data_IF_400167087516
#
_entry.id   IF_400167087516
#
_cell.length_a   1.000
_cell.length_b   1.000
_cell.length_c   1.000
_cell.angle_alpha   90.00
_cell.angle_beta   90.00
_cell.angle_gamma   90.00
#
_symmetry.space_group_name_H-M   'P 1'
#
loop_
_entity.id
_entity.type
_entity.pdbx_description
1 polymer ?
#
# COMPACT_ATOMS: atom_id res chain seq x y z
N UNK A 1 -15.94 -15.91 -39.47
CA UNK A 1 -14.64 -16.33 -39.11
C UNK A 1 -13.84 -15.23 -38.83
N UNK A 2 -13.52 -13.72 -39.35
CA UNK A 2 -13.12 -12.63 -38.45
C UNK A 2 -13.31 -12.22 -37.88
N UNK A 3 -15.01 -11.97 -37.63
CA UNK A 3 -15.66 -11.19 -36.53
C UNK A 3 -15.49 -12.36 -35.11
N UNK A 4 -15.34 -13.69 -35.22
CA UNK A 4 -15.02 -15.01 -34.39
C UNK A 4 -13.53 -14.69 -33.68
N UNK A 5 -13.11 -14.52 -34.58
CA UNK A 5 -11.29 -14.27 -33.99
C UNK A 5 -11.55 -13.00 -33.21
N UNK A 6 -11.94 -11.75 -33.47
CA UNK A 6 -11.48 -10.51 -33.06
C UNK A 6 -12.70 -10.91 -31.55
N UNK A 7 -13.45 -11.31 -31.33
CA UNK A 7 -13.81 -11.64 -30.31
C UNK A 7 -13.17 -12.46 -29.10
N UNK A 8 -12.66 -13.95 -29.64
CA UNK A 8 -11.89 -14.54 -29.32
C UNK A 8 -10.76 -13.78 -28.40
N UNK A 9 -10.09 -12.85 -28.97
CA UNK A 9 -8.97 -11.78 -29.18
C UNK A 9 -8.99 -11.21 -27.80
N UNK A 10 -10.30 -10.19 -27.51
CA UNK A 10 -10.56 -9.48 -26.75
C UNK A 10 -11.36 -10.18 -25.34
N UNK A 11 -11.96 -11.28 -25.53
CA UNK A 11 -11.56 -12.33 -23.92
C UNK A 11 -10.75 -12.25 -23.35
N UNK A 12 -9.60 -12.53 -23.96
CA UNK A 12 -8.13 -12.88 -23.32
C UNK A 12 -7.48 -11.74 -23.01
N UNK A 13 -7.90 -10.23 -23.47
CA UNK A 13 -7.42 -8.88 -23.34
C UNK A 13 -7.76 -8.79 -21.69
N UNK A 14 -9.21 -8.80 -21.59
CA UNK A 14 -9.83 -8.02 -20.31
C UNK A 14 -9.40 -8.99 -19.39
N UNK A 15 -9.22 -10.64 -19.25
CA UNK A 15 -9.00 -11.38 -18.45
C UNK A 15 -7.67 -10.79 -18.43
N UNK A 16 -6.57 -10.72 -18.78
CA UNK A 16 -5.28 -10.57 -18.60
C UNK A 16 -5.41 -9.04 -17.90
N UNK A 17 -6.25 -7.82 -18.28
CA UNK A 17 -5.99 -6.74 -17.93
C UNK A 17 -6.80 -6.81 -16.07
N UNK A 18 -7.69 -7.62 -15.89
CA UNK A 18 -8.03 -8.00 -14.54
C UNK A 18 -6.87 -8.34 -13.41
N UNK A 19 -6.15 -9.47 -14.42
CA UNK A 19 -5.27 -9.98 -13.64
C UNK A 19 -4.23 -9.21 -13.21
N UNK A 20 -3.58 -8.28 -14.10
CA UNK A 20 -2.34 -7.42 -13.88
C UNK A 20 -2.56 -6.15 -12.80
N UNK A 21 -4.47 -5.82 -13.29
CA UNK A 21 -4.88 -4.76 -12.15
C UNK A 21 -4.85 -5.52 -10.89
N UNK A 22 -5.05 -6.87 -10.83
CA UNK A 22 -5.16 -7.95 -9.03
C UNK A 22 -3.98 -7.71 -8.72
N UNK A 23 -2.98 -7.91 -9.65
CA UNK A 23 -1.06 -8.27 -9.32
C UNK A 23 -1.16 -6.88 -8.54
N UNK A 24 -1.42 -6.00 -9.20
CA UNK A 24 -0.59 -4.48 -8.66
C UNK A 24 -1.10 -4.23 -7.57
N UNK A 25 -2.55 -4.56 -7.22
CA UNK A 25 -3.56 -4.57 -5.89
C UNK A 25 -2.95 -5.10 -4.89
N UNK A 26 -2.36 -6.03 -4.64
CA UNK A 26 -1.90 -6.99 -4.04
C UNK A 26 -0.50 -6.76 -3.56
N UNK A 27 0.30 -6.00 -4.58
CA UNK A 27 1.51 -5.13 -4.02
C UNK A 27 1.18 -4.43 -3.15
N UNK A 28 0.15 -3.62 -3.55
CA UNK A 28 0.28 -2.10 -3.02
C UNK A 28 -0.49 -2.25 -1.73
N UNK A 29 -1.35 -3.73 -1.21
CA UNK A 29 -1.92 -3.97 0.06
C UNK A 29 -0.71 -4.51 0.84
N UNK A 30 0.04 -5.35 0.48
CA UNK A 30 1.26 -5.51 1.45
C UNK A 30 2.05 -4.97 1.66
N UNK A 31 2.69 -3.81 0.62
CA UNK A 31 3.35 -2.53 0.96
C UNK A 31 2.66 -1.50 2.23
N UNK A 32 1.76 -1.65 2.17
CA UNK A 32 0.67 -0.75 2.86
C UNK A 32 0.71 -1.12 4.18
N UNK A 33 0.46 -2.16 4.68
CA UNK A 33 0.45 -3.41 5.63
C UNK A 33 1.67 -2.98 6.30
N UNK A 34 2.81 -3.24 5.72
CA UNK A 34 4.13 -3.32 6.47
C UNK A 34 4.83 -1.46 6.94
N UNK A 35 4.16 -1.15 5.64
CA UNK A 35 4.61 0.72 6.33
C UNK A 35 3.63 0.99 7.66
N UNK A 36 2.59 0.32 7.82
CA UNK A 36 1.67 0.77 9.15
C UNK A 36 1.93 0.06 10.22
N UNK A 37 2.75 -1.42 9.99
CA UNK A 37 3.64 -1.85 11.02
C UNK A 37 5.03 -0.68 11.32
N UNK A 38 5.80 -0.98 10.79
CA UNK A 38 7.14 -0.25 10.55
C UNK A 38 6.52 1.84 11.33
N UNK A 39 5.55 2.13 10.79
CA UNK A 39 5.24 3.54 11.66
C UNK A 39 4.44 3.80 12.67
N UNK A 40 4.08 2.29 13.16
CA UNK A 40 3.66 1.96 14.93
C UNK A 40 4.83 1.69 15.81
N UNK A 41 5.55 0.99 15.02
CA UNK A 41 6.99 0.34 15.53
C UNK A 41 7.47 1.68 16.05
N UNK A 42 7.94 2.64 15.12
CA UNK A 42 8.66 3.86 15.47
C UNK A 42 8.08 4.50 16.22
N UNK A 43 6.49 5.11 16.14
CA UNK A 43 5.87 5.87 17.04
C UNK A 43 6.09 5.08 18.40
N UNK A 44 5.91 4.24 18.74
CA UNK A 44 6.21 3.25 19.84
C UNK A 44 7.52 3.45 20.60
N UNK A 45 8.52 3.38 19.67
CA UNK A 45 9.73 3.39 20.25
C UNK A 45 10.07 4.92 20.46
N UNK A 46 9.06 5.94 20.12
CA UNK A 46 9.48 7.59 19.71
C UNK A 46 8.06 8.05 21.12
N UNK A 47 7.71 7.20 21.57
CA UNK A 47 6.66 7.37 23.12
C UNK A 47 5.37 8.02 22.80
N UNK A 48 5.00 8.12 21.22
CA UNK A 48 4.07 8.45 20.87
C UNK A 48 2.81 7.75 20.74
N UNK A 49 1.64 7.68 20.29
CA UNK A 49 0.55 6.73 20.69
C UNK A 49 0.30 5.74 18.73
N UNK A 50 1.23 4.81 19.18
CA UNK A 50 1.48 3.96 18.40
C UNK A 50 0.20 3.42 17.25
N UNK A 51 -0.99 3.05 17.52
CA UNK A 51 -1.87 2.83 16.71
C UNK A 51 -2.48 4.34 15.71
N UNK A 52 -2.54 5.50 16.54
CA UNK A 52 -2.70 6.32 15.76
C UNK A 52 -1.80 6.71 14.69
N UNK A 53 -0.72 6.61 14.93
CA UNK A 53 0.51 6.62 13.92
C UNK A 53 0.42 5.20 13.03
N UNK A 54 0.35 4.17 13.15
CA UNK A 54 -0.25 3.24 12.57
C UNK A 54 -1.14 3.06 11.66
N UNK A 55 -2.47 4.50 12.04
CA UNK A 55 -3.51 3.93 10.79
C UNK A 55 -3.15 5.13 9.91
N UNK A 56 -2.62 6.75 9.92
CA UNK A 56 -1.95 7.47 9.38
C UNK A 56 -0.97 6.64 8.34
N UNK A 57 0.22 5.71 9.08
CA UNK A 57 0.74 5.34 8.12
C UNK A 57 -0.37 3.88 7.07
N UNK A 58 -1.29 3.80 7.26
CA UNK A 58 -2.42 3.04 5.97
C UNK A 58 -2.41 4.33 4.83
N UNK A 59 -2.67 5.16 5.15
CA UNK A 59 -3.55 6.25 4.49
C UNK A 59 -2.33 7.22 3.59
N UNK A 60 -0.73 7.15 4.34
CA UNK A 60 0.11 8.18 3.72
C UNK A 60 1.26 7.66 3.43
N UNK A 61 1.36 6.15 3.78
CA UNK A 61 2.47 5.22 3.69
C UNK A 61 4.09 6.14 3.76
N UNK A 62 3.77 6.48 2.53
CA UNK A 62 5.22 7.07 2.30
C UNK A 62 5.10 8.65 2.82
N UNK A 63 4.51 9.50 3.22
CA UNK A 63 4.55 10.82 3.78
C UNK A 63 4.99 10.79 5.38
N UNK A 64 4.11 9.63 6.21
CA UNK A 64 4.02 9.39 7.47
C UNK A 64 5.14 8.79 8.00
N UNK A 65 5.97 8.10 6.81
CA UNK A 65 7.22 7.71 7.41
C UNK A 65 8.53 8.93 7.56
N UNK A 66 8.25 9.56 6.23
CA UNK A 66 9.33 10.85 6.89
C UNK A 66 8.84 11.79 7.62
N UNK A 67 7.64 11.99 7.73
CA UNK A 67 6.98 13.12 9.72
C UNK A 67 7.53 12.12 10.79
N UNK A 68 7.54 10.56 11.15
CA UNK A 68 7.83 10.08 11.78
C UNK A 68 9.34 10.23 12.03
N UNK A 69 10.08 10.03 11.48
CA UNK A 69 11.69 10.32 10.81
C UNK A 69 12.21 11.33 11.53
N UNK A 70 11.82 12.31 10.95
CA UNK A 70 12.19 13.83 11.05
C UNK A 70 11.78 14.52 12.61
N UNK A 71 10.63 13.79 13.74
CA UNK A 71 9.99 14.39 14.08
C UNK A 71 10.86 14.55 15.78
N UNK A 72 11.81 15.00 15.73
CA UNK A 72 12.83 14.29 17.27
C UNK A 72 11.96 13.31 18.37
N UNK A 73 12.57 12.59 18.88
CA UNK A 73 11.80 11.90 19.85
C UNK A 73 11.64 12.47 20.91
N UNK A 74 9.99 12.45 21.74
CA UNK A 74 9.73 12.86 23.18
C UNK A 74 10.29 12.74 23.72
N UNK A 75 11.64 13.48 24.21
CA UNK A 75 12.39 13.30 25.35
C UNK A 75 11.84 13.94 26.33
N UNK A 76 11.11 12.92 27.42
CA UNK A 76 10.56 13.08 28.99
C UNK A 76 12.39 12.87 29.28
#
# INVERSE_FOLDING_TARGET
MLHSVVLAASDNIEAAGFILRGIKGIFVAIGSIIAAVICAVIAGMKGRNPFGWGILGLFFSILTLIVIIVIPSKKS
#
